data_IF_721473333641
#
_entry.id   IF_721473333641
#
_cell.length_a   1.000
_cell.length_b   1.000
_cell.length_c   1.000
_cell.angle_alpha   90.00
_cell.angle_beta   90.00
_cell.angle_gamma   90.00
#
_symmetry.space_group_name_H-M   'P 1'
#
loop_
_entity.id
_entity.type
_entity.pdbx_description
1 polymer ?
#
# COMPACT_ATOMS: atom_id res chain seq x y z
N UNK A 1 7.92 -17.64 -4.12
CA UNK A 1 8.24 -17.27 -2.75
C UNK A 1 8.42 -16.04 -2.79
N UNK A 2 8.05 -14.99 -1.61
CA UNK A 2 7.80 -13.69 -1.18
C UNK A 2 9.16 -13.44 -0.33
N UNK A 3 10.23 -13.98 -0.45
CA UNK A 3 10.88 -13.41 0.20
C UNK A 3 11.74 -12.41 0.49
N UNK A 4 11.74 -11.40 1.67
CA UNK A 4 12.41 -10.22 1.38
C UNK A 4 13.66 -10.71 0.78
N UNK A 5 13.86 -9.36 0.08
CA UNK A 5 15.75 -8.99 -0.31
C UNK A 5 16.72 -8.49 0.74
N UNK A 6 16.15 -8.15 1.83
CA UNK A 6 16.90 -8.72 3.12
C UNK A 6 17.51 -9.86 3.54
N UNK A 7 16.39 -10.83 3.37
CA UNK A 7 16.83 -12.16 4.10
C UNK A 7 17.55 -13.01 3.31
N UNK A 8 17.44 -13.03 1.58
CA UNK A 8 18.47 -13.11 0.16
C UNK A 8 19.73 -12.84 0.08
N UNK A 9 19.63 -11.52 0.68
CA UNK A 9 21.24 -10.99 0.63
C UNK A 9 22.23 -11.84 2.36
N UNK A 10 21.49 -11.86 2.91
CA UNK A 10 22.14 -12.78 4.41
C UNK A 10 22.30 -14.26 3.56
N UNK A 11 21.44 -15.06 3.50
CA UNK A 11 21.68 -16.29 2.90
C UNK A 11 22.76 -16.69 2.04
N UNK A 12 22.64 -15.01 1.19
CA UNK A 12 23.87 -15.06 0.23
C UNK A 12 25.08 -14.51 0.91
N UNK A 13 25.32 -14.28 1.79
CA UNK A 13 26.61 -13.56 2.60
C UNK A 13 26.89 -12.13 1.82
N UNK A 14 26.18 -11.62 1.19
CA UNK A 14 26.02 -10.42 0.49
C UNK A 14 25.68 -9.24 1.16
N UNK A 15 25.92 -7.85 0.98
CA UNK A 15 25.47 -6.46 1.45
C UNK A 15 24.08 -6.32 0.77
N UNK A 16 23.28 -6.22 1.57
CA UNK A 16 21.93 -5.96 1.00
C UNK A 16 21.51 -4.68 -0.37
N UNK A 17 22.72 -3.56 0.11
CA UNK A 17 22.57 -2.60 -0.64
C UNK A 17 22.90 -2.60 -2.08
N UNK A 18 23.74 -3.85 -2.11
CA UNK A 18 24.62 -4.78 -3.16
C UNK A 18 23.44 -5.55 -4.56
N UNK A 19 22.92 -6.14 -3.44
CA UNK A 19 21.87 -6.95 -4.17
C UNK A 19 20.60 -5.83 -4.30
N UNK A 20 20.75 -5.35 -3.80
CA UNK A 20 19.39 -3.71 -4.72
C UNK A 20 19.86 -3.17 -5.47
N UNK A 21 21.00 -2.80 -5.66
CA UNK A 21 22.09 -2.36 -6.83
C UNK A 21 21.85 -2.78 -7.95
N UNK A 22 22.36 -4.37 -7.65
CA UNK A 22 21.94 -5.63 -9.08
C UNK A 22 20.74 -5.51 -9.07
N UNK A 23 19.21 -5.90 -8.38
CA UNK A 23 18.15 -5.98 -9.02
C UNK A 23 17.47 -4.65 -9.34
N UNK A 24 18.11 -3.50 -9.11
CA UNK A 24 17.78 -2.41 -10.32
C UNK A 24 17.89 -2.05 -11.71
N UNK A 25 19.25 -2.51 -11.50
CA UNK A 25 20.17 -2.59 -12.74
C UNK A 25 19.45 -3.41 -13.64
N UNK A 26 19.21 -4.81 -13.23
CA UNK A 26 18.30 -5.83 -14.43
C UNK A 26 17.17 -5.30 -14.74
N UNK A 27 16.53 -4.42 -13.87
CA UNK A 27 14.78 -4.09 -14.28
C UNK A 27 15.19 -3.26 -15.24
N UNK A 28 16.13 -2.33 -14.90
CA UNK A 28 16.10 -1.27 -16.15
C UNK A 28 16.74 -2.15 -17.62
N UNK A 29 17.59 -2.42 -17.17
CA UNK A 29 18.24 -4.01 -18.33
C UNK A 29 17.18 -4.91 -19.21
N UNK A 30 16.41 -5.36 -18.47
CA UNK A 30 15.17 -6.26 -19.09
C UNK A 30 13.43 -5.77 -18.25
N UNK A 31 13.25 -4.47 -19.23
CA UNK A 31 11.85 -3.82 -18.95
C UNK A 31 10.75 -4.70 -18.75
N UNK A 32 11.17 -5.70 -19.54
CA UNK A 32 9.59 -6.90 -19.89
C UNK A 32 9.69 -8.13 -18.86
N UNK A 33 11.10 -8.04 -17.89
CA UNK A 33 11.50 -9.53 -16.77
C UNK A 33 11.35 -9.40 -15.83
N UNK A 34 10.75 -7.67 -15.14
CA UNK A 34 10.47 -7.54 -13.65
C UNK A 34 9.03 -7.84 -13.27
N UNK A 35 8.70 -8.31 -12.37
CA UNK A 35 7.09 -8.16 -11.66
C UNK A 35 7.03 -6.80 -12.00
N UNK A 36 6.42 -5.86 -13.00
CA UNK A 36 5.63 -4.63 -12.77
C UNK A 36 4.87 -5.19 -11.83
N UNK A 37 5.33 -4.46 -10.29
CA UNK A 37 4.66 -3.43 -9.56
C UNK A 37 4.68 -2.72 -10.29
N UNK A 38 2.95 -1.90 -11.30
CA UNK A 38 3.04 -1.05 -11.87
C UNK A 38 2.46 0.08 -11.51
N UNK A 39 3.33 0.81 -10.85
CA UNK A 39 3.26 1.89 -10.55
C UNK A 39 2.02 3.03 -10.96
N UNK A 40 1.27 2.59 -11.65
CA UNK A 40 -0.06 2.89 -12.47
C UNK A 40 -1.49 2.48 -12.24
N UNK A 41 -1.31 1.07 -11.46
CA UNK A 41 -2.31 0.65 -10.46
C UNK A 41 -1.91 1.17 -9.18
N UNK A 42 -1.40 1.06 -8.47
CA UNK A 42 -0.91 1.67 -7.16
C UNK A 42 -1.38 3.11 -7.24
N UNK A 43 -1.43 4.19 -8.32
CA UNK A 43 -1.66 5.35 -8.45
C UNK A 43 -3.70 5.06 -8.22
N UNK A 44 -3.92 4.06 -9.07
CA UNK A 44 -5.51 4.19 -9.26
C UNK A 44 -5.77 3.07 -7.64
N UNK A 45 -5.36 2.12 -7.07
CA UNK A 45 -5.79 1.49 -6.03
C UNK A 45 -5.59 2.90 -4.73
N UNK A 46 -4.75 3.54 -5.08
CA UNK A 46 -4.69 4.39 -3.80
C UNK A 46 -5.76 5.82 -4.11
N UNK A 47 -6.16 6.12 -5.30
CA UNK A 47 -7.37 6.92 -5.70
C UNK A 47 -8.28 6.39 -5.21
N UNK A 48 -8.76 5.38 -5.60
CA UNK A 48 -10.25 4.31 -4.93
C UNK A 48 -10.42 4.63 -3.43
N UNK A 49 -8.80 4.07 -2.80
CA UNK A 49 -9.10 4.04 -1.29
C UNK A 49 -9.37 5.24 -0.73
N UNK A 50 -8.70 6.41 -1.27
CA UNK A 50 -8.92 8.02 -0.66
C UNK A 50 -10.54 7.93 -1.07
N UNK A 51 -10.85 7.71 -2.17
CA UNK A 51 -12.83 8.24 -2.42
C UNK A 51 -13.50 6.92 -1.16
N UNK A 52 -13.24 6.05 -1.25
CA UNK A 52 -13.94 4.76 0.02
C UNK A 52 -13.55 5.44 1.07
N UNK A 53 -12.47 6.30 1.61
CA UNK A 53 -12.00 6.57 3.15
C UNK A 53 -12.83 8.13 3.19
N UNK A 54 -13.21 8.50 2.25
CA UNK A 54 -14.02 10.04 2.49
C UNK A 54 -15.47 9.54 2.81
N UNK A 55 -15.94 8.60 1.73
CA UNK A 55 -17.46 7.93 2.03
C UNK A 55 -17.78 7.79 3.57
N UNK A 56 -16.58 6.62 3.90
CA UNK A 56 -17.07 6.01 4.90
C UNK A 56 -16.77 7.20 6.52
N UNK A 57 -15.86 8.19 5.97
CA UNK A 57 -15.79 9.44 7.07
C UNK A 57 -16.79 9.84 7.33
N UNK A 58 -17.81 10.85 5.91
CA UNK A 58 -18.62 10.88 6.07
C UNK A 58 -20.35 10.32 6.97
N UNK A 59 -19.95 8.55 6.30
CA UNK A 59 -20.97 7.94 7.22
C UNK A 59 -20.94 7.78 8.60
N UNK A 60 -19.90 7.71 8.79
CA UNK A 60 -19.75 7.71 10.28
C UNK A 60 -19.71 9.26 11.20
N UNK A 61 -19.89 9.95 10.30
CA UNK A 61 -20.10 11.27 10.90
C UNK A 61 -21.53 11.18 10.72
N UNK A 62 -22.54 11.18 10.06
CA UNK A 62 -23.82 11.38 10.16
C UNK A 62 -24.60 10.11 11.24
N UNK A 63 -23.49 8.74 11.23
CA UNK A 63 -24.30 8.06 12.27
C UNK A 63 -23.60 8.33 14.04
N UNK A 64 -22.59 9.26 14.16
CA UNK A 64 -22.41 9.98 14.82
C UNK A 64 -23.22 11.03 15.82
N UNK A 65 -23.68 12.18 14.39
CA UNK A 65 -24.81 13.01 15.15
C UNK A 65 -26.01 12.26 14.56
N UNK A 66 -26.41 11.35 14.22
CA UNK A 66 -27.76 10.68 14.69
C UNK A 66 -27.96 9.95 16.44
N UNK A 67 -26.42 9.50 16.82
CA UNK A 67 -26.43 8.68 18.03
C UNK A 67 -26.23 9.76 19.03
N UNK A 68 -25.50 10.77 18.63
CA UNK A 68 -25.95 12.47 19.90
C UNK A 68 -27.40 13.05 19.77
N UNK A 69 -27.89 13.08 18.79
CA UNK A 69 -29.07 13.23 19.08
C UNK A 69 -30.51 12.35 19.70
N UNK A 70 -30.26 10.90 19.22
CA UNK A 70 -30.97 10.23 19.77
C UNK A 70 -30.68 10.29 21.35
N UNK A 71 -29.62 9.81 21.70
CA UNK A 71 -29.05 10.15 23.05
C UNK A 71 -29.75 11.30 24.25
N UNK A 72 -29.36 12.35 23.38
CA UNK A 72 -30.55 13.70 23.70
C UNK A 72 -32.19 13.68 24.13
N UNK A 73 -32.55 12.91 23.16
CA UNK A 73 -34.24 13.24 23.01
C UNK A 73 -34.57 11.78 24.15
N UNK A 74 -33.50 10.96 24.54
CA UNK A 74 -33.99 9.81 25.58
C UNK A 74 -33.54 10.07 26.84
N UNK A 75 -32.48 11.06 26.94
CA UNK A 75 -32.32 12.05 28.76
C UNK A 75 -33.67 12.96 29.23
#
# INVERSE_FOLDING_TARGET
SSQPVTQTARELGINVNTLHTWINNYRRKNPGDAPQVDDEHLYDELKKLRRENARLKEDRDILKKAAAFFAKESS
#
